data_IF_854337863870
#
_entry.id   IF_854337863870
#
_cell.length_a   1.000
_cell.length_b   1.000
_cell.length_c   1.000
_cell.angle_alpha   90.00
_cell.angle_beta   90.00
_cell.angle_gamma   90.00
#
_symmetry.space_group_name_H-M   'P 1'
#
loop_
_entity.id
_entity.type
_entity.pdbx_description
1 polymer ?
#
# COMPACT_ATOMS: atom_id res chain seq x y z
N UNK A 1 -18.06 -10.27 27.67
CA UNK A 1 -18.21 -8.85 27.04
C UNK A 1 -16.74 -8.47 26.80
N UNK A 2 -16.32 -7.64 27.91
CA UNK A 2 -14.67 -7.10 27.12
C UNK A 2 -13.93 -7.78 26.77
N UNK A 3 -13.44 -9.04 26.78
CA UNK A 3 -12.93 -10.00 26.30
C UNK A 3 -12.99 -10.51 25.05
N UNK A 4 -14.13 -10.26 24.33
CA UNK A 4 -14.68 -10.27 22.92
C UNK A 4 -14.02 -9.87 22.37
N UNK A 5 -14.08 -8.10 22.69
CA UNK A 5 -14.03 -6.87 22.20
C UNK A 5 -12.60 -6.92 22.29
N UNK A 6 -11.70 -7.08 22.93
CA UNK A 6 -10.58 -7.45 22.62
C UNK A 6 -9.99 -8.28 21.58
N UNK A 7 -10.39 -9.72 21.99
CA UNK A 7 -10.61 -10.32 20.68
C UNK A 7 -9.76 -9.98 19.33
N UNK A 8 -11.61 -9.58 19.07
CA UNK A 8 -12.37 -8.47 17.54
C UNK A 8 -11.17 -7.78 17.32
N UNK A 9 -10.81 -7.17 18.29
CA UNK A 9 -9.66 -6.16 18.36
C UNK A 9 -8.49 -6.19 17.68
N UNK A 10 -7.65 -7.69 18.59
CA UNK A 10 -6.46 -8.21 17.73
C UNK A 10 -6.49 -8.88 16.67
N UNK A 11 -7.49 -9.42 16.12
CA UNK A 11 -8.42 -9.96 14.84
C UNK A 11 -8.06 -9.01 13.83
N UNK A 12 -8.89 -7.45 14.04
CA UNK A 12 -8.82 -6.25 13.75
C UNK A 12 -7.69 -5.97 12.97
N UNK A 13 -6.63 -5.99 13.98
CA UNK A 13 -4.95 -5.67 13.78
C UNK A 13 -3.78 -6.57 12.65
N UNK A 14 -4.37 -7.84 13.04
CA UNK A 14 -3.76 -8.77 12.47
C UNK A 14 -4.21 -8.80 10.79
N UNK A 15 -5.96 -8.58 10.54
CA UNK A 15 -6.31 -7.97 9.46
C UNK A 15 -5.49 -6.85 8.66
N UNK A 16 -5.67 -5.87 9.41
CA UNK A 16 -5.12 -4.41 9.02
C UNK A 16 -3.41 -5.22 8.65
N UNK A 17 -2.76 -5.29 9.27
CA UNK A 17 -1.28 -5.85 9.28
C UNK A 17 -1.00 -6.32 7.54
N UNK A 18 -2.23 -7.43 7.46
CA UNK A 18 -2.01 -8.15 6.28
C UNK A 18 -2.31 -7.48 4.91
N UNK A 19 -3.14 -6.32 5.19
CA UNK A 19 -3.57 -5.39 4.32
C UNK A 19 -2.46 -4.46 3.91
N UNK A 20 -1.86 -3.97 4.59
CA UNK A 20 -0.84 -2.83 5.26
C UNK A 20 0.48 -3.88 4.32
N UNK A 21 0.67 -5.22 4.20
CA UNK A 21 1.74 -5.96 3.68
C UNK A 21 1.55 -5.79 2.02
N UNK A 22 0.03 -6.11 1.73
CA UNK A 22 0.08 -5.74 0.10
C UNK A 22 -0.17 -4.69 -0.32
N UNK A 23 -0.53 -3.60 0.42
CA UNK A 23 -0.67 -2.55 -0.13
C UNK A 23 1.02 -1.81 -0.09
N UNK A 24 1.90 -2.07 0.78
CA UNK A 24 3.18 -1.86 0.37
C UNK A 24 3.78 -2.60 -0.89
N UNK A 25 3.66 -3.89 -1.44
CA UNK A 25 4.08 -4.61 -2.67
C UNK A 25 3.09 -3.82 -3.90
N UNK A 26 1.87 -3.50 -3.45
CA UNK A 26 1.29 -2.77 -4.08
C UNK A 26 2.03 -1.65 -4.75
N UNK A 27 2.34 -0.67 -4.04
CA UNK A 27 2.52 0.67 -4.17
C UNK A 27 4.26 0.61 -4.68
N UNK A 28 5.20 -0.92 -4.23
CA UNK A 28 6.51 -0.74 -4.68
C UNK A 28 6.44 -1.40 -5.99
N UNK A 29 5.55 -1.94 -6.90
CA UNK A 29 5.31 -2.62 -7.90
C UNK A 29 5.22 -1.40 -9.06
N UNK A 30 4.38 -0.46 -8.03
CA UNK A 30 4.00 1.23 -9.14
C UNK A 30 5.20 2.02 -8.89
N UNK A 31 6.19 1.61 -8.40
CA UNK A 31 7.51 2.47 -8.68
C UNK A 31 7.32 4.02 -6.89
N UNK A 32 6.41 3.44 -6.30
CA UNK A 32 6.59 4.21 -4.80
C UNK A 32 7.65 3.35 -4.17
N UNK A 33 8.45 4.25 -2.84
CA UNK A 33 9.14 3.58 -2.13
C UNK A 33 8.18 2.93 -0.69
N UNK A 34 7.97 1.91 -0.83
CA UNK A 34 6.60 1.57 0.21
C UNK A 34 7.51 0.64 1.19
N UNK A 35 6.97 0.63 2.67
CA UNK A 35 7.59 -0.66 3.15
C UNK A 35 6.48 -1.08 4.13
N UNK A 36 6.37 -2.61 4.82
CA UNK A 36 5.76 -2.53 5.91
C UNK A 36 6.53 -3.66 6.42
N UNK A 37 7.20 -3.10 8.03
CA UNK A 37 7.60 -3.75 9.04
C UNK A 37 6.95 -4.45 9.83
N UNK A 38 6.84 -5.40 10.19
CA UNK A 38 5.68 -6.40 11.23
C UNK A 38 6.55 -6.36 13.01
N UNK A 39 6.47 -6.08 13.93
CA UNK A 39 6.98 -5.94 15.36
C UNK A 39 6.38 -6.98 16.03
N UNK A 40 7.11 -7.89 16.46
CA UNK A 40 6.36 -8.78 17.64
C UNK A 40 6.01 -10.38 16.77
N UNK A 41 5.87 -11.50 16.91
CA UNK A 41 5.96 -13.14 16.44
C UNK A 41 4.48 -13.13 15.95
N UNK A 42 3.68 -12.29 16.42
CA UNK A 42 2.17 -12.72 16.28
C UNK A 42 1.51 -11.53 15.18
N UNK A 43 2.32 -10.94 14.26
CA UNK A 43 1.02 -9.75 13.36
C UNK A 43 0.51 -8.57 14.32
N UNK A 44 1.03 -8.77 15.28
CA UNK A 44 0.42 -7.90 16.64
C UNK A 44 0.83 -6.23 16.60
N UNK A 45 1.33 -5.71 15.65
CA UNK A 45 1.75 -4.60 15.26
C UNK A 45 2.90 -4.54 13.59
N UNK A 46 2.37 -3.32 13.21
CA UNK A 46 2.83 -2.90 11.67
C UNK A 46 3.61 -1.82 11.86
N UNK A 47 4.70 -1.16 11.12
CA UNK A 47 4.97 0.08 10.90
C UNK A 47 4.55 0.13 9.37
N UNK A 48 3.77 0.82 8.42
CA UNK A 48 4.11 0.65 7.40
C UNK A 48 4.10 2.23 6.86
N UNK A 49 5.20 2.36 6.00
CA UNK A 49 5.69 3.85 5.15
C UNK A 49 5.67 3.69 3.69
N UNK A 50 5.22 5.00 3.21
CA UNK A 50 5.53 5.05 1.85
C UNK A 50 6.00 6.42 1.91
N UNK A 51 7.15 7.02 0.95
CA UNK A 51 7.65 7.92 0.19
C UNK A 51 6.54 8.31 -1.39
N UNK A 52 5.92 9.30 -1.33
CA UNK A 52 5.22 10.02 -2.17
C UNK A 52 5.86 11.07 -3.52
N UNK A 53 7.58 11.20 -3.04
CA UNK A 53 8.40 11.95 -3.47
C UNK A 53 8.28 13.04 -3.08
N UNK A 54 9.35 14.38 -3.48
CA UNK A 54 9.46 15.43 -2.83
C UNK A 54 9.59 15.37 -1.18
N UNK A 55 10.35 14.55 -0.84
CA UNK A 55 10.51 14.61 0.76
C UNK A 55 8.99 14.28 1.92
N UNK A 56 7.81 13.87 0.96
CA UNK A 56 6.92 13.29 1.82
C UNK A 56 6.43 12.09 1.62
N UNK A 57 6.73 11.93 3.23
CA UNK A 57 6.77 10.57 3.73
C UNK A 57 5.40 10.56 4.93
N UNK A 58 4.63 9.12 4.06
CA UNK A 58 3.84 9.14 5.09
C UNK A 58 4.26 7.54 5.74
N UNK A 59 3.68 7.95 7.23
CA UNK A 59 3.92 6.42 8.12
C UNK A 59 2.52 6.03 8.54
N UNK A 60 2.04 4.78 8.58
CA UNK A 60 1.14 4.11 9.64
C UNK A 60 1.21 3.22 10.32
N UNK A 61 0.56 3.28 11.79
CA UNK A 61 1.32 2.56 12.48
C UNK A 61 0.02 1.45 13.12
N UNK A 62 0.19 0.61 13.61
CA UNK A 62 -0.87 0.08 14.08
C UNK A 62 -0.30 -1.41 15.06
N UNK A 63 -1.00 -1.47 16.03
CA UNK A 63 -0.71 -2.07 17.29
C UNK A 63 -1.93 -2.24 18.62
N UNK A 64 -2.04 -3.23 18.91
CA UNK A 64 -3.10 -3.12 20.01
C UNK A 64 -3.64 -2.33 20.93
N UNK A 65 -2.29 -1.45 21.30
CA UNK A 65 -2.34 0.07 21.92
C UNK A 65 -2.66 1.74 21.13
N UNK A 66 -2.97 1.21 19.75
CA UNK A 66 -3.69 2.36 18.84
C UNK A 66 -3.01 2.25 17.52
N UNK A 67 -3.55 3.42 16.58
CA UNK A 67 -3.41 3.45 15.24
C UNK A 67 -2.77 4.63 14.93
N UNK A 68 -2.10 4.94 14.45
CA UNK A 68 -1.79 6.12 14.00
C UNK A 68 -1.16 6.54 12.90
N UNK A 69 -1.73 7.71 11.93
CA UNK A 69 -1.49 8.33 10.60
C UNK A 69 -0.58 9.44 10.80
N UNK A 70 0.65 9.99 10.32
CA UNK A 70 1.93 10.85 10.47
C UNK A 70 2.03 10.92 8.60
N UNK A 71 2.08 11.99 8.75
CA UNK A 71 2.40 12.88 7.22
C UNK A 71 3.88 13.40 7.45
N UNK A 72 5.20 13.84 6.84
CA UNK A 72 6.36 14.46 7.11
C UNK A 72 6.55 14.66 5.77
N UNK A 73 7.20 15.85 5.75
CA UNK A 73 7.58 17.12 4.77
C UNK A 73 8.76 17.35 5.09
N UNK A 74 9.93 17.34 4.19
CA UNK A 74 11.37 17.62 4.54
C UNK A 74 11.32 17.57 6.40
N UNK A 75 11.33 17.00 6.61
CA UNK A 75 11.53 16.29 8.21
C UNK A 75 10.47 17.06 9.44
N UNK A 76 9.87 17.60 8.99
CA UNK A 76 8.49 18.07 9.92
C UNK A 76 7.37 17.81 9.65
N UNK A 77 6.68 17.23 10.52
CA UNK A 77 5.35 16.85 10.79
C UNK A 77 4.29 17.45 10.50
N UNK A 78 3.72 16.91 9.51
CA UNK A 78 2.67 18.33 8.79
C UNK A 78 1.15 18.13 9.23
N UNK A 79 1.26 16.73 9.53
CA UNK A 79 -0.53 16.23 10.68
C UNK A 79 -0.07 14.69 10.76
N UNK A 80 -1.08 14.58 12.00
CA UNK A 80 -0.70 13.28 12.84
C UNK A 80 -2.00 13.55 13.21
N UNK A 81 -3.15 12.02 13.04
CA UNK A 81 -4.35 11.85 13.18
C UNK A 81 -4.30 10.22 13.99
N UNK A 82 -5.34 9.85 14.43
CA UNK A 82 -5.25 8.53 15.19
C UNK A 82 -6.56 7.96 15.14
N UNK A 83 -6.76 6.82 15.30
CA UNK A 83 -7.88 5.95 15.54
C UNK A 83 -8.50 6.10 13.98
N UNK A 84 -10.12 6.12 14.10
CA UNK A 84 -10.44 6.13 13.15
C UNK A 84 -10.09 6.98 11.37
N UNK A 85 -9.73 8.20 12.33
CA UNK A 85 -8.97 9.59 10.57
C UNK A 85 -8.18 8.93 10.08
N UNK A 86 -7.37 7.85 11.24
CA UNK A 86 -6.09 7.42 10.37
C UNK A 86 -6.42 6.26 9.62
N UNK A 87 -7.43 5.50 9.66
CA UNK A 87 -8.34 4.38 8.85
C UNK A 87 -8.84 5.21 7.32
N UNK A 88 -9.28 6.48 8.00
CA UNK A 88 -9.89 7.06 6.61
C UNK A 88 -8.26 7.92 5.62
N UNK A 89 -7.55 7.87 5.99
CA UNK A 89 -6.52 8.57 5.21
C UNK A 89 -5.88 7.29 4.59
N UNK A 90 -5.71 5.94 5.37
CA UNK A 90 -5.12 4.74 4.76
C UNK A 90 -5.85 4.58 3.61
N UNK A 91 -7.28 4.32 3.69
CA UNK A 91 -8.58 4.03 2.58
C UNK A 91 -8.24 5.10 1.31
N UNK A 92 -8.10 6.38 1.76
CA UNK A 92 -7.86 7.23 0.77
C UNK A 92 -6.70 6.92 -0.35
N UNK A 93 -5.58 6.73 0.20
CA UNK A 93 -4.18 6.18 0.00
C UNK A 93 -4.38 5.24 -1.17
N UNK A 94 -5.68 4.17 -0.40
CA UNK A 94 -5.03 2.75 -1.20
C UNK A 94 -6.30 3.01 -2.40
N UNK A 95 -7.29 3.64 -2.28
CA UNK A 95 -7.90 4.41 -3.47
C UNK A 95 -7.76 5.14 -4.61
N UNK A 96 -6.51 5.82 -4.21
CA UNK A 96 -5.61 6.10 -5.39
C UNK A 96 -5.02 5.68 -5.88
N UNK A 97 -4.58 4.69 -4.97
CA UNK A 97 -3.59 3.40 -5.58
C UNK A 97 -4.86 2.84 -6.82
N UNK A 98 -5.86 2.33 -6.37
CA UNK A 98 -6.62 1.56 -7.34
C UNK A 98 -7.22 2.38 -8.51
N UNK A 99 -7.02 3.47 -8.45
CA UNK A 99 -7.67 4.52 -9.67
C UNK A 99 -6.63 4.83 -10.59
N UNK A 100 -5.43 4.88 -10.13
CA UNK A 100 -4.65 4.80 -11.36
C UNK A 100 -4.57 4.11 -12.28
N UNK A 101 -5.56 3.00 -12.71
CA UNK A 101 -5.79 2.11 -13.96
C UNK A 101 -5.63 2.88 -15.46
N UNK A 102 -4.50 2.83 -15.98
CA UNK A 102 -4.08 2.79 -17.11
C UNK A 102 -2.93 1.57 -17.26
N UNK A 103 -3.31 0.63 -17.44
CA UNK A 103 -1.61 -0.49 -18.21
C UNK A 103 -1.16 0.81 -19.81
N UNK A 104 -0.25 0.99 -19.56
CA UNK A 104 0.89 1.43 -20.72
C UNK A 104 0.34 0.60 -21.73
N UNK A 105 -0.26 0.87 -22.64
CA UNK A 105 -0.85 0.08 -24.02
C UNK A 105 0.91 -0.76 -24.56
N UNK A 106 1.34 -1.65 -24.28
CA UNK A 106 2.67 -1.83 -25.11
C UNK A 106 2.32 -2.14 -26.39
N UNK A 107 2.27 -1.02 -27.08
CA UNK A 107 2.35 -1.09 -28.66
C UNK A 107 3.63 -1.74 -28.91
N UNK A 108 2.60 -3.34 -29.00
CA UNK A 108 3.58 -4.45 -29.71
C UNK A 108 3.58 -4.00 -31.53
N UNK A 109 3.38 -3.20 -32.11
CA UNK A 109 3.78 -2.77 -33.59
C UNK A 109 5.62 -3.29 -33.87
N UNK A 110 5.35 -4.62 -34.08
CA UNK A 110 6.52 -5.11 -34.93
C UNK A 110 6.80 -6.07 -35.78
N UNK A 111 6.07 -6.69 -36.67
CA UNK A 111 6.34 -7.91 -37.61
C UNK A 111 5.96 -8.82 -37.37
N UNK A 112 4.81 -9.08 -37.98
CA UNK A 112 4.95 -10.44 -38.63
C UNK A 112 3.92 -10.47 -39.82
N UNK A 113 4.35 -9.69 -41.09
CA UNK A 113 3.74 -10.06 -42.29
C UNK A 113 5.39 -9.97 -43.24
N UNK A 114 5.29 -11.49 -43.34
CA UNK A 114 6.39 -12.21 -44.74
C UNK A 114 6.39 -13.13 -44.63
N UNK A 115 5.19 -14.24 -44.47
CA UNK A 115 5.46 -14.95 -44.44
C UNK A 115 3.94 -15.92 -45.63
N UNK A 116 3.94 -15.63 -46.75
CA UNK A 116 2.74 -15.99 -47.74
C UNK A 116 3.48 -14.94 -49.00
N UNK A 117 4.12 -15.84 -49.19
CA UNK A 117 4.35 -15.33 -51.30
C UNK A 117 5.41 -16.00 -51.59
N UNK A 118 6.03 -17.35 -51.71
CA UNK A 118 6.77 -17.97 -52.13
C UNK A 118 6.34 -19.72 -51.72
N UNK A 119 5.82 -20.13 -52.83
CA UNK A 119 5.71 -21.57 -53.09
C UNK A 119 4.82 -21.57 -54.56
N UNK A 120 5.36 -21.35 -55.64
CA UNK A 120 5.07 -21.68 -56.72
C UNK A 120 6.24 -21.19 -58.01
N UNK A 121 7.06 -22.08 -57.48
CA UNK A 121 7.93 -22.46 -59.02
C UNK A 121 8.06 -23.86 -58.38
#
# INVERSE_FOLDING_TARGET
>A
MFHRLAEQHRQFVQDLVMNLQALAIVLENRGYLASCYTCGGQRNSASFMVSLGENHLIRFLVSDYGITWTEMRDDRELMKLEGAEAISQLQELANLVKNQIQPCQKSNQLRQEDFSLNKAI
#
